data_IF_090133076473
#
_entry.id   IF_090133076473
#
_cell.length_a   1.000
_cell.length_b   1.000
_cell.length_c   1.000
_cell.angle_alpha   90.00
_cell.angle_beta   90.00
_cell.angle_gamma   90.00
#
_symmetry.space_group_name_H-M   'P 1'
#
loop_
_entity.id
_entity.type
_entity.pdbx_description
1 polymer ?
#
# COMPACT_ATOMS: atom_id res chain seq x y z
N UNK A 1 0.11 -2.84 -7.58
CA UNK A 1 0.28 -1.51 -7.95
C UNK A 1 1.85 -0.99 -8.28
N UNK A 2 1.82 -1.88 -9.56
CA UNK A 2 3.26 -1.53 -10.58
C UNK A 2 3.35 -0.56 -11.39
N UNK A 3 2.25 -0.37 -12.07
CA UNK A 3 1.51 0.13 -13.25
C UNK A 3 2.38 -0.97 -14.41
N UNK A 4 1.90 -1.84 -14.66
CA UNK A 4 2.59 -2.92 -15.67
C UNK A 4 1.53 -2.86 -16.53
N UNK A 5 0.63 -1.96 -16.73
CA UNK A 5 -0.78 -2.59 -17.44
C UNK A 5 -2.08 -1.90 -17.66
N UNK A 6 -1.69 -0.57 -17.29
CA UNK A 6 -2.69 0.66 -17.18
C UNK A 6 -3.32 1.34 -18.50
N UNK A 7 -4.64 1.19 -18.39
CA UNK A 7 -5.38 1.39 -19.64
C UNK A 7 -4.65 2.53 -20.29
N UNK A 8 -4.44 2.34 -21.29
CA UNK A 8 -4.04 3.59 -22.13
C UNK A 8 -4.91 5.03 -22.26
N UNK A 9 -6.24 4.95 -22.43
CA UNK A 9 -7.39 5.45 -22.76
C UNK A 9 -8.53 5.50 -21.65
N UNK A 10 -9.47 6.27 -21.68
CA UNK A 10 -10.96 6.72 -20.66
C UNK A 10 -10.52 7.01 -19.27
N UNK A 11 -11.17 7.46 -18.17
CA UNK A 11 -11.13 8.13 -17.58
C UNK A 11 -9.99 7.90 -16.59
N UNK A 12 -9.37 8.84 -16.13
CA UNK A 12 -7.82 8.59 -15.58
C UNK A 12 -8.38 7.62 -14.00
N UNK A 13 -9.48 7.75 -13.37
CA UNK A 13 -9.95 7.14 -12.31
C UNK A 13 -9.63 5.59 -12.44
N UNK A 14 -9.92 5.31 -13.82
CA UNK A 14 -10.04 3.68 -14.10
C UNK A 14 -9.55 3.15 -14.91
N UNK A 15 -7.93 3.80 -14.94
CA UNK A 15 -7.09 3.50 -15.98
C UNK A 15 -5.87 2.19 -15.23
N UNK A 16 -6.16 2.52 -13.73
CA UNK A 16 -5.73 1.33 -12.88
C UNK A 16 -5.96 0.29 -12.64
N UNK A 17 -7.60 0.21 -13.50
CA UNK A 17 -8.24 -1.08 -13.83
C UNK A 17 -7.37 -2.18 -14.41
N UNK A 18 -6.80 -1.99 -15.66
CA UNK A 18 -6.41 -2.92 -16.83
C UNK A 18 -4.90 -3.29 -16.13
N UNK A 19 -4.17 -3.03 -14.66
CA UNK A 19 -3.15 -3.70 -14.38
C UNK A 19 -4.10 -5.10 -13.57
N UNK A 20 -5.60 -5.05 -12.86
CA UNK A 20 -5.92 -5.69 -12.40
C UNK A 20 -6.84 -6.85 -13.65
N UNK A 21 -7.32 -6.36 -14.64
CA UNK A 21 -7.34 -6.78 -16.21
C UNK A 21 -6.39 -8.09 -16.20
N UNK A 22 -5.03 -7.56 -16.03
CA UNK A 22 -3.71 -8.16 -16.51
C UNK A 22 -3.51 -9.18 -15.67
N UNK A 23 -3.52 -9.06 -14.31
CA UNK A 23 -2.97 -9.70 -13.23
C UNK A 23 -4.37 -11.16 -13.64
N UNK A 24 -5.91 -10.86 -13.81
CA UNK A 24 -6.45 -11.88 -13.54
C UNK A 24 -6.49 -12.87 -14.38
N UNK A 25 -6.14 -12.04 -16.17
CA UNK A 25 -5.64 -12.93 -17.40
C UNK A 25 -4.82 -13.92 -16.90
N UNK A 26 -3.65 -13.60 -15.76
CA UNK A 26 -2.51 -14.49 -15.87
C UNK A 26 -3.09 -15.51 -14.56
N UNK A 27 -3.95 -15.00 -13.67
CA UNK A 27 -4.11 -16.10 -12.97
C UNK A 27 -5.28 -17.56 -13.31
N UNK A 28 -5.89 -16.71 -14.62
CA UNK A 28 -6.52 -17.65 -15.16
C UNK A 28 -5.62 -18.58 -15.98
N UNK A 29 -4.79 -18.18 -15.83
CA UNK A 29 -3.54 -19.11 -17.30
C UNK A 29 -3.16 -20.09 -16.47
N UNK A 30 -2.49 -19.40 -15.77
CA UNK A 30 -1.64 -20.23 -14.12
C UNK A 30 -2.82 -21.67 -13.80
N UNK A 31 -3.98 -20.97 -13.44
CA UNK A 31 -5.09 -22.15 -12.85
C UNK A 31 -5.31 -23.38 -14.30
N UNK A 32 -5.44 -23.16 -15.69
CA UNK A 32 -5.89 -23.85 -16.69
C UNK A 32 -4.53 -24.46 -17.22
N UNK A 33 -3.37 -24.14 -17.00
CA UNK A 33 -2.50 -24.80 -17.08
C UNK A 33 -1.66 -25.42 -16.03
N UNK A 34 -2.34 -25.31 -14.98
CA UNK A 34 -1.45 -27.05 -14.08
C UNK A 34 -0.13 -26.54 -13.45
N UNK A 35 -0.39 -24.90 -13.46
CA UNK A 35 1.04 -24.14 -12.75
C UNK A 35 1.30 -24.82 -11.10
N UNK A 36 2.57 -24.58 -10.95
CA UNK A 36 2.06 -25.31 -9.00
C UNK A 36 1.93 -23.82 -8.45
N UNK A 37 1.64 -22.54 -8.60
CA UNK A 37 1.38 -21.17 -8.32
C UNK A 37 0.06 -20.97 -8.25
N UNK A 38 -0.73 -20.83 -6.97
CA UNK A 38 -2.05 -19.86 -7.46
C UNK A 38 -2.00 -18.55 -7.68
N UNK A 39 -2.53 -17.57 -8.04
CA UNK A 39 -2.83 -16.61 -7.54
C UNK A 39 -4.26 -16.18 -6.91
N UNK A 40 -4.19 -16.19 -5.31
CA UNK A 40 -4.95 -16.34 -4.94
C UNK A 40 -5.69 -14.94 -4.43
N UNK A 41 -5.28 -13.79 -4.71
CA UNK A 41 -5.65 -12.23 -4.70
C UNK A 41 -5.27 -11.30 -5.14
N UNK A 42 -5.91 -10.00 -5.71
CA UNK A 42 -5.70 -8.90 -6.16
C UNK A 42 -5.33 -7.73 -4.79
N UNK A 43 -4.39 -7.15 -4.46
CA UNK A 43 -4.31 -5.76 -4.86
C UNK A 43 -3.98 -4.88 -5.58
N UNK A 44 -4.95 -4.24 -5.72
CA UNK A 44 -5.04 -3.24 -7.05
C UNK A 44 -4.82 -2.06 -6.34
N UNK A 45 -4.60 -0.60 -7.51
CA UNK A 45 -4.51 0.98 -7.15
C UNK A 45 -5.91 1.26 -7.37
N UNK A 46 -6.02 2.31 -6.56
CA UNK A 46 -7.11 3.66 -6.52
C UNK A 46 -6.78 4.95 -6.07
N UNK A 47 -7.23 6.21 -6.24
CA UNK A 47 -6.82 7.24 -5.29
C UNK A 47 -8.12 6.83 -4.58
N UNK A 48 -7.77 7.56 -3.25
CA UNK A 48 -8.18 7.14 -2.30
C UNK A 48 -9.53 8.11 -1.54
N UNK A 49 -9.02 9.26 -2.09
CA UNK A 49 -9.60 10.63 -1.73
C UNK A 49 -10.57 10.93 -3.10
N UNK A 50 -10.57 10.27 -4.22
CA UNK A 50 -11.80 10.00 -5.30
C UNK A 50 -13.31 10.31 -5.04
N UNK A 51 -13.34 10.46 -3.57
CA UNK A 51 -15.48 10.32 -3.22
C UNK A 51 -15.84 9.13 -4.16
N UNK A 52 -17.17 10.27 -5.16
CA UNK A 52 -17.93 9.25 -5.72
C UNK A 52 -17.03 8.41 -6.80
N UNK A 53 -16.15 9.15 -7.90
CA UNK A 53 -15.15 8.05 -8.39
C UNK A 53 -14.68 6.91 -7.76
N UNK A 54 -14.35 7.22 -6.51
CA UNK A 54 -13.88 6.06 -5.90
C UNK A 54 -14.46 4.58 -6.06
N UNK A 55 -16.10 4.57 -6.01
CA UNK A 55 -17.32 3.79 -6.12
C UNK A 55 -16.93 2.74 -7.25
N UNK A 56 -16.66 3.50 -8.44
CA UNK A 56 -16.89 3.62 -9.49
C UNK A 56 -15.75 2.86 -10.05
N UNK A 57 -14.22 3.36 -9.66
CA UNK A 57 -13.07 2.61 -9.46
C UNK A 57 -13.64 1.17 -9.03
N UNK A 58 -14.12 0.47 -7.75
CA UNK A 58 -13.83 -0.19 -7.19
C UNK A 58 -15.07 -1.12 -7.42
N UNK A 59 -15.51 -1.14 -8.17
CA UNK A 59 -16.92 -1.44 -9.32
C UNK A 59 -16.08 -2.21 -10.25
N UNK A 60 -15.16 -1.54 -10.78
CA UNK A 60 -14.67 -1.98 -12.03
C UNK A 60 -13.61 -2.32 -11.74
N UNK A 61 -12.95 -2.64 -10.48
CA UNK A 61 -11.79 -3.51 -9.99
C UNK A 61 -12.77 -4.75 -9.76
N UNK A 62 -13.51 -4.96 -8.75
CA UNK A 62 -14.17 -6.11 -8.82
C UNK A 62 -14.77 -6.85 -9.70
N UNK A 63 -15.36 -6.35 -10.77
CA UNK A 63 -15.64 -6.71 -12.25
C UNK A 63 -14.56 -7.50 -12.92
N UNK A 64 -13.16 -7.07 -13.08
CA UNK A 64 -12.18 -7.00 -13.62
C UNK A 64 -11.29 -8.11 -12.68
N UNK A 65 -11.56 -8.19 -11.82
CA UNK A 65 -10.78 -9.17 -10.87
C UNK A 65 -11.17 -10.61 -10.64
N UNK A 66 -12.76 -10.81 -11.17
CA UNK A 66 -13.60 -11.88 -10.95
C UNK A 66 -13.37 -12.76 -9.65
N UNK A 67 -13.44 -12.17 -8.90
CA UNK A 67 -13.73 -12.66 -7.36
C UNK A 67 -12.00 -12.66 -6.48
N UNK A 68 -10.82 -12.54 -7.59
CA UNK A 68 -9.61 -12.17 -7.27
C UNK A 68 -9.43 -10.79 -6.44
N UNK A 69 -10.19 -9.56 -6.38
CA UNK A 69 -9.88 -8.56 -5.88
C UNK A 69 -10.02 -8.50 -4.26
N UNK A 70 -9.02 -7.76 -3.42
CA UNK A 70 -9.21 -7.54 -2.08
C UNK A 70 -9.04 -6.80 -1.42
N UNK A 71 -8.66 -5.99 -2.37
CA UNK A 71 -7.83 -4.46 -1.48
C UNK A 71 -7.60 -3.33 -2.32
N UNK A 72 -6.91 -2.32 -1.89
CA UNK A 72 -6.38 -1.21 -2.67
C UNK A 72 -5.19 -0.45 -1.62
N UNK A 73 -4.15 -0.84 -2.22
CA UNK A 73 -2.78 0.11 -2.42
C UNK A 73 -2.62 1.29 -3.00
N UNK A 74 -2.58 2.41 -1.93
CA UNK A 74 -2.26 3.60 -2.03
C UNK A 74 -1.16 3.71 -1.23
N UNK A 75 -0.30 4.24 -1.47
CA UNK A 75 0.95 4.66 -0.70
C UNK A 75 1.16 5.73 -0.05
N UNK A 76 1.34 5.78 0.93
CA UNK A 76 1.67 7.15 1.37
C UNK A 76 3.01 7.38 1.68
N UNK A 77 3.81 6.64 1.06
CA UNK A 77 5.56 7.33 1.26
C UNK A 77 5.95 8.27 0.86
N UNK A 78 6.17 9.30 1.55
CA UNK A 78 6.63 10.64 1.30
C UNK A 78 8.02 10.76 2.06
N UNK A 79 9.13 11.30 1.66
CA UNK A 79 10.37 11.91 2.43
C UNK A 79 10.59 13.20 2.15
N UNK A 80 11.38 14.00 2.96
CA UNK A 80 12.05 15.27 2.38
C UNK A 80 13.39 15.11 2.16
N UNK A 81 13.89 14.26 2.00
CA UNK A 81 15.01 13.66 0.97
C UNK A 81 14.83 12.73 -0.19
N UNK A 82 13.92 13.19 -1.27
CA UNK A 82 13.77 11.76 -2.02
C UNK A 82 14.67 11.68 -2.79
N UNK A 83 15.72 12.67 -3.71
CA UNK A 83 17.03 12.88 -3.82
C UNK A 83 18.00 11.40 -3.64
N UNK A 84 17.83 11.10 -2.40
CA UNK A 84 18.47 10.36 -1.70
C UNK A 84 17.92 8.62 -2.18
N UNK A 85 16.91 8.44 -2.37
CA UNK A 85 16.30 7.61 -2.46
C UNK A 85 16.25 6.62 -3.71
N UNK A 86 16.50 5.73 -4.09
CA UNK A 86 16.58 4.58 -5.01
C UNK A 86 14.59 4.45 -5.69
N UNK A 87 14.20 4.43 -4.43
CA UNK A 87 11.88 4.33 -5.18
C UNK A 87 11.91 5.57 -4.00
N UNK A 88 11.70 6.95 -5.00
CA UNK A 88 11.44 7.48 -3.89
C UNK A 88 9.61 7.77 -3.96
N UNK A 89 9.39 8.07 -2.53
CA UNK A 89 7.74 7.95 -2.27
C UNK A 89 7.30 8.93 -3.18
N UNK A 90 5.95 9.14 -3.33
CA UNK A 90 5.28 10.42 -4.05
C UNK A 90 3.72 10.34 -3.63
N UNK A 91 3.51 9.88 -2.00
CA UNK A 91 3.01 10.29 -1.35
C UNK A 91 2.34 11.93 -0.90
N UNK A 92 1.00 12.13 -0.95
CA UNK A 92 0.48 13.53 -0.77
C UNK A 92 1.09 13.64 0.89
N UNK A 93 1.56 14.87 1.16
CA UNK A 93 2.07 15.47 2.50
C UNK A 93 0.45 15.57 3.02
N UNK A 94 0.61 14.95 4.28
CA UNK A 94 -0.54 14.28 5.61
C UNK A 94 -1.51 13.52 4.92
N UNK A 95 -1.21 12.82 4.07
CA UNK A 95 -2.47 12.07 3.49
C UNK A 95 -3.25 10.97 4.50
N UNK A 96 -2.71 10.53 5.65
CA UNK A 96 -3.08 10.07 6.61
C UNK A 96 -4.06 10.54 7.22
N UNK A 97 -3.82 11.99 7.57
CA UNK A 97 -4.82 12.92 8.11
C UNK A 97 -5.91 13.38 7.39
N UNK A 98 -5.95 13.34 6.46
CA UNK A 98 -6.75 13.84 5.15
C UNK A 98 -8.50 12.95 5.18
N UNK A 99 -8.94 14.41 5.18
CA UNK A 99 -10.44 13.50 5.86
C UNK A 99 -10.72 12.72 4.70
N UNK A 100 -10.81 13.15 3.12
CA UNK A 100 -11.44 12.71 2.13
C UNK A 100 -10.69 11.08 1.80
N UNK A 101 -9.70 11.03 2.44
CA UNK A 101 -8.33 9.73 2.25
C UNK A 101 -9.08 8.71 3.35
N UNK A 102 -9.44 9.38 4.55
CA UNK A 102 -10.30 8.44 5.75
C UNK A 102 -11.44 8.19 5.21
N UNK A 103 -11.85 9.00 4.84
CA UNK A 103 -13.44 8.37 4.21
C UNK A 103 -13.26 7.22 3.32
N UNK A 104 -12.29 7.53 2.04
CA UNK A 104 -12.06 6.39 1.32
C UNK A 104 -11.89 5.23 1.84
N UNK A 105 -10.62 5.32 3.01
CA UNK A 105 -10.45 3.98 3.65
C UNK A 105 -11.63 3.59 4.07
N UNK A 106 -12.32 4.10 4.69
CA UNK A 106 -13.60 3.84 5.67
C UNK A 106 -14.19 2.86 4.54
N UNK A 107 -15.05 3.65 3.35
CA UNK A 107 -15.44 2.86 2.38
C UNK A 107 -14.76 1.59 1.96
N UNK A 108 -13.55 1.19 1.94
CA UNK A 108 -12.59 -0.32 1.97
C UNK A 108 -13.60 -1.23 2.87
N UNK A 109 -13.97 -0.68 3.96
CA UNK A 109 -13.81 -1.54 5.21
C UNK A 109 -15.60 -1.91 5.37
N UNK A 110 -16.40 -0.34 4.57
CA UNK A 110 -17.91 -0.97 4.20
C UNK A 110 -17.59 -1.97 3.33
N UNK A 111 -16.59 -2.19 2.27
CA UNK A 111 -16.97 -3.03 1.26
C UNK A 111 -16.00 -4.59 1.53
N UNK A 112 -16.21 -4.72 2.33
CA UNK A 112 -14.96 -6.10 3.06
C UNK A 112 -14.06 -5.70 2.34
N UNK A 113 -13.42 -5.37 1.97
CA UNK A 113 -11.89 -4.80 1.30
C UNK A 113 -10.67 -4.15 1.95
N UNK A 114 -9.15 -4.67 2.25
CA UNK A 114 -8.21 -4.11 2.82
C UNK A 114 -7.59 -2.78 2.24
N UNK A 115 -7.00 -2.18 2.83
CA UNK A 115 -6.25 -0.50 2.76
C UNK A 115 -4.66 -1.61 2.82
N UNK A 116 -3.97 -1.52 1.79
CA UNK A 116 -2.63 -1.87 1.58
C UNK A 116 -1.45 -0.53 1.77
N UNK A 117 -0.88 0.11 2.63
CA UNK A 117 0.17 1.08 2.81
C UNK A 117 1.47 0.63 2.32
N UNK A 118 2.39 1.12 1.39
CA UNK A 118 4.14 1.51 1.86
C UNK A 118 3.96 2.75 2.22
N UNK A 119 4.90 2.87 3.13
CA UNK A 119 5.12 4.16 3.36
C UNK A 119 6.79 4.09 4.22
N UNK A 120 7.41 5.40 4.60
CA UNK A 120 8.71 5.01 5.45
C UNK A 120 8.79 5.43 6.79
N UNK A 121 9.60 4.74 7.62
CA UNK A 121 9.34 4.70 9.17
C UNK A 121 8.97 5.97 9.97
N UNK A 122 9.58 7.17 9.72
CA UNK A 122 8.75 8.12 10.13
C UNK A 122 7.90 8.55 9.76
N UNK A 123 6.95 8.32 9.24
CA UNK A 123 5.16 8.07 8.96
C UNK A 123 4.50 7.23 10.05
N UNK A 124 5.21 5.96 10.76
CA UNK A 124 4.59 5.21 11.32
C UNK A 124 3.68 5.63 12.04
N UNK A 125 4.17 7.05 12.91
CA UNK A 125 2.76 7.30 14.20
C UNK A 125 1.97 7.77 13.17
N UNK A 126 1.73 8.19 12.24
CA UNK A 126 0.46 8.95 11.74
C UNK A 126 -0.30 7.90 10.94
N UNK A 127 0.62 6.74 10.63
CA UNK A 127 -0.74 5.29 10.11
C UNK A 127 -1.07 4.81 11.32
N UNK A 128 -0.62 4.90 12.57
CA UNK A 128 -1.18 4.36 13.94
C UNK A 128 -2.17 5.35 14.15
N UNK A 129 -2.23 6.34 13.50
CA UNK A 129 -3.37 7.50 13.98
C UNK A 129 -4.79 7.45 12.82
N UNK A 130 -4.65 7.32 11.69
CA UNK A 130 -5.50 6.33 10.66
C UNK A 130 -5.66 5.09 10.82
N UNK A 131 -5.36 4.36 11.51
CA UNK A 131 -5.67 3.13 12.08
C UNK A 131 -6.90 3.33 13.11
N UNK A 132 -6.68 3.73 14.05
CA UNK A 132 -7.24 4.23 15.32
C UNK A 132 -8.78 5.47 14.97
N UNK A 133 -8.36 5.64 13.39
CA UNK A 133 -9.49 6.85 13.32
C UNK A 133 -10.63 6.19 12.30
N UNK A 134 -10.20 4.94 11.69
CA UNK A 134 -10.96 4.47 10.70
C UNK A 134 -10.67 2.86 11.03
N UNK A 135 -11.37 2.41 12.63
CA UNK A 135 -11.04 1.04 12.70
C UNK A 135 -12.11 -0.37 12.53
N UNK A 136 -12.96 0.13 11.45
CA UNK A 136 -13.94 -0.64 10.57
C UNK A 136 -13.58 -1.28 9.15
N UNK A 137 -11.90 -0.83 8.81
CA UNK A 137 -11.12 -1.25 7.94
C UNK A 137 -9.71 -1.53 8.33
N UNK A 138 -9.26 -3.26 7.72
CA UNK A 138 -8.40 -3.71 7.89
C UNK A 138 -7.57 -3.20 7.10
N UNK A 139 -6.41 -2.97 7.84
CA UNK A 139 -4.70 -2.09 7.20
C UNK A 139 -3.66 -2.99 6.94
N UNK A 140 -2.96 -3.20 5.79
CA UNK A 140 -1.90 -3.55 6.10
C UNK A 140 -0.76 -2.92 5.91
N UNK A 141 0.34 -2.87 7.12
CA UNK A 141 1.38 -2.36 7.07
C UNK A 141 2.31 -3.00 5.71
N UNK A 142 2.97 -2.18 4.69
CA UNK A 142 4.02 -2.97 3.89
C UNK A 142 5.28 -3.09 4.57
N UNK A 143 6.48 -3.69 3.89
CA UNK A 143 7.57 -3.97 4.81
C UNK A 143 8.35 -3.35 6.02
N UNK A 144 7.25 -3.32 7.01
CA UNK A 144 7.76 -3.06 8.58
C UNK A 144 7.60 -1.89 8.34
N UNK A 145 6.74 -0.86 7.36
CA UNK A 145 7.09 0.77 7.42
C UNK A 145 8.30 1.09 7.13
N UNK A 146 9.27 0.91 6.30
CA UNK A 146 10.63 1.07 5.23
C UNK A 146 11.66 1.91 6.21
N UNK A 147 12.38 1.24 7.19
CA UNK A 147 13.45 2.01 7.86
C UNK A 147 14.40 2.40 6.96
N UNK A 148 14.52 3.92 6.72
CA UNK A 148 15.61 4.03 6.37
C UNK A 148 16.79 4.38 6.75
N UNK A 149 17.90 4.07 5.73
CA UNK A 149 19.30 3.57 6.38
C UNK A 149 20.54 4.51 5.50
N UNK A 150 19.87 5.48 4.27
CA UNK A 150 20.84 5.87 2.99
C UNK A 150 20.47 7.06 3.16
N UNK A 151 21.71 8.15 2.44
CA UNK A 151 21.68 9.67 2.60
C UNK A 151 21.32 10.26 4.07
N UNK A 152 20.31 11.22 4.52
CA UNK A 152 20.54 11.69 5.88
C UNK A 152 20.08 10.84 6.97
N UNK A 153 19.72 9.33 6.54
CA UNK A 153 20.02 8.22 7.59
C UNK A 153 20.82 7.32 7.76
N UNK A 154 21.65 7.64 6.82
CA UNK A 154 23.11 7.07 7.02
C UNK A 154 23.15 7.44 8.55
N UNK A 155 24.43 6.10 9.23
CA UNK A 155 24.76 5.94 10.26
C UNK A 155 24.21 6.32 11.63
N UNK A 156 22.41 6.07 11.23
CA UNK A 156 21.61 6.83 12.51
C UNK A 156 20.59 4.94 12.69
N UNK A 157 21.22 4.23 12.50
CA UNK A 157 20.27 2.71 12.26
C UNK A 157 19.83 2.52 13.69
N UNK A 158 20.90 2.79 14.70
CA UNK A 158 20.41 2.14 16.34
C UNK A 158 19.22 3.46 16.57
N UNK A 159 19.62 4.94 16.67
CA UNK A 159 18.14 5.59 16.84
C UNK A 159 16.83 5.43 16.06
N UNK A 160 17.11 4.83 14.93
CA UNK A 160 15.90 4.86 13.95
C UNK A 160 15.47 3.45 14.20
N UNK A 161 16.25 2.77 14.83
CA UNK A 161 15.34 1.31 15.37
C UNK A 161 14.90 1.05 16.38
N UNK A 162 15.01 2.25 17.50
CA UNK A 162 14.79 2.22 19.04
C UNK A 162 13.43 3.28 18.52
N UNK A 163 13.02 4.10 17.79
CA UNK A 163 11.70 4.91 17.39
C UNK A 163 11.16 3.88 16.81
N UNK A 164 11.52 3.00 15.49
CA UNK A 164 10.69 2.61 15.00
C UNK A 164 9.73 0.80 15.79
N UNK A 165 11.28 0.65 16.93
CA UNK A 165 9.90 -0.54 17.64
C UNK A 165 9.24 0.31 18.74
N UNK A 166 9.06 1.37 18.54
CA UNK A 166 8.24 1.79 19.68
C UNK A 166 6.95 2.64 18.79
N UNK A 167 7.59 2.77 17.52
CA UNK A 167 6.33 3.44 16.40
C UNK A 167 5.32 1.97 16.04
N UNK A 168 6.36 0.71 16.09
CA UNK A 168 5.78 -0.42 15.70
C UNK A 168 4.82 -1.23 16.97
N UNK A 169 5.19 -1.01 18.00
CA UNK A 169 4.46 -1.54 18.69
C UNK A 169 3.43 -0.42 19.68
N UNK A 170 2.92 0.52 18.90
CA UNK A 170 2.05 1.43 18.67
C UNK A 170 0.86 0.99 17.77
N UNK A 171 1.42 0.92 16.36
CA UNK A 171 0.73 0.44 15.26
C UNK A 171 -0.02 -0.71 15.98
N UNK A 172 0.77 -2.18 16.34
CA UNK A 172 0.71 -3.58 16.57
C UNK A 172 -0.77 -3.67 18.32
N UNK A 173 -0.92 -2.28 18.53
CA UNK A 173 -2.26 -2.07 19.55
C UNK A 173 -3.47 -1.55 18.79
N UNK A 174 -3.15 -1.87 17.49
CA UNK A 174 -4.86 -1.55 16.51
C UNK A 174 -4.95 -2.60 16.11
N UNK A 175 -5.85 -3.77 16.48
CA UNK A 175 -6.75 -4.86 16.65
C UNK A 175 -6.87 -4.91 14.48
N UNK A 176 -6.85 -3.78 13.76
CA UNK A 176 -7.20 -4.15 12.65
C UNK A 176 -5.85 -3.18 11.40
N UNK A 177 -4.83 -4.02 12.23
CA UNK A 177 -3.68 -3.58 11.49
C UNK A 177 -2.90 -5.73 11.39
N UNK A 178 -2.46 -5.56 10.16
CA UNK A 178 -1.82 -6.64 9.94
C UNK A 178 -0.81 -6.20 9.17
N UNK A 179 0.88 -6.47 8.91
CA UNK A 179 1.77 -6.49 8.69
C UNK A 179 2.25 -7.38 7.90
N UNK A 180 2.82 -7.33 6.52
CA UNK A 180 3.57 -8.09 5.53
C UNK A 180 5.07 -7.99 5.89
N UNK A 181 5.85 -9.31 6.39
CA UNK A 181 7.04 -9.32 6.98
C UNK A 181 7.77 -9.73 5.49
N UNK A 182 8.50 -8.11 4.90
CA UNK A 182 8.82 -8.34 3.82
C UNK A 182 9.67 -6.86 3.44
N UNK A 183 10.41 -6.53 2.32
CA UNK A 183 10.92 -5.24 1.61
C UNK A 183 12.02 -4.72 2.33
N UNK A 184 12.75 -5.92 3.10
CA UNK A 184 13.98 -5.78 4.24
C UNK A 184 15.45 -5.43 3.15
N UNK A 185 15.08 -5.90 2.30
CA UNK A 185 16.16 -5.95 0.86
C UNK A 185 16.20 -4.57 -0.01
N UNK A 186 15.28 -3.77 0.42
CA UNK A 186 15.30 -2.69 0.23
C UNK A 186 16.28 -1.68 -0.15
N UNK A 187 17.07 -1.19 -1.48
CA UNK A 187 18.71 -0.24 -1.37
C UNK A 187 18.29 0.49 -0.23
N UNK A 188 17.36 1.24 -0.19
CA UNK A 188 16.99 2.80 0.97
C UNK A 188 17.01 2.36 2.15
N UNK A 189 16.84 1.02 2.83
CA UNK A 189 17.25 0.22 4.39
C UNK A 189 18.51 0.76 4.49
N UNK A 190 19.81 0.68 3.24
CA UNK A 190 20.62 0.98 3.53
C UNK A 190 21.13 -0.46 4.40
N UNK A 191 20.84 -1.56 4.38
CA UNK A 191 21.37 -3.12 4.17
C UNK A 191 22.29 -3.33 3.08
N UNK A 192 23.44 -3.97 3.42
CA UNK A 192 24.51 -4.35 2.54
C UNK A 192 24.14 -5.87 2.55
N UNK A 193 23.60 -6.27 1.74
CA UNK A 193 23.49 -8.15 1.57
C UNK A 193 24.51 -8.45 0.63
N UNK A 194 25.86 -9.20 1.16
CA UNK A 194 26.81 -9.95 0.58
C UNK A 194 26.53 -11.06 0.11
#
# INVERSE_FOLDING_TARGET
ECRAAVRPDGPDHLKPVGETEFVARIARASRDGGGGAVIAGIVAHADLRGGPKLDEALDAHAEAGQGLFKGIRHSGARDPHPEHLSIPGRGAEGLYADPAFRAGVARLGERGLTYDTWHYHHQNPAFAELARAVPGTTMVLDHFGTPLGVGPYAGQREAIFTQWQRDVAEIARCPNVVAKLGGMAMPDNGYGWD
#
